data_IF_476955743702
#
_entry.id   IF_476955743702
#
_cell.length_a   1.000
_cell.length_b   1.000
_cell.length_c   1.000
_cell.angle_alpha   90.00
_cell.angle_beta   90.00
_cell.angle_gamma   90.00
#
_symmetry.space_group_name_H-M   'P 1'
#
loop_
_entity.id
_entity.type
_entity.pdbx_description
1 polymer ?
#
# COMPACT_ATOMS: atom_id res chain seq x y z
N UNK A 1 2.51 -10.77 12.79
CA UNK A 1 3.81 -10.03 12.15
C UNK A 1 3.91 -8.71 13.65
N UNK A 2 4.25 -7.91 14.69
CA UNK A 2 3.85 -7.30 15.18
C UNK A 2 4.60 -5.81 14.61
N UNK A 3 5.03 -5.82 13.01
CA UNK A 3 5.66 -4.63 12.66
C UNK A 3 4.59 -4.00 11.92
N UNK A 4 3.59 -4.82 11.34
CA UNK A 4 2.39 -4.35 11.20
C UNK A 4 1.12 -3.96 11.85
N UNK A 5 1.14 -4.21 13.41
CA UNK A 5 0.05 -4.47 13.82
C UNK A 5 -0.30 -2.68 14.40
N UNK A 6 0.56 -2.04 13.95
CA UNK A 6 0.70 -0.34 13.73
C UNK A 6 -1.35 0.34 12.73
N UNK A 7 -1.31 -0.49 11.92
CA UNK A 7 -2.67 -0.87 11.22
C UNK A 7 -4.01 -0.98 11.45
N UNK A 8 -4.02 -1.43 12.79
CA UNK A 8 -5.22 -1.75 13.79
C UNK A 8 -5.80 -0.34 14.42
N UNK A 9 -4.47 0.74 14.88
CA UNK A 9 -4.71 1.01 15.75
C UNK A 9 -5.19 2.69 14.85
N UNK A 10 -5.72 2.40 13.64
CA UNK A 10 -6.22 3.56 12.62
C UNK A 10 -8.23 3.01 13.26
N UNK A 11 -8.54 4.50 12.72
CA UNK A 11 -10.08 4.28 12.81
C UNK A 11 -10.61 3.12 11.73
N UNK A 12 -9.81 3.16 10.60
CA UNK A 12 -10.41 2.18 9.95
C UNK A 12 -10.24 1.02 9.79
N UNK A 13 -10.35 -0.38 8.98
CA UNK A 13 -9.60 -1.15 8.78
C UNK A 13 -8.70 -1.82 7.65
N UNK A 14 -7.78 -1.90 7.57
CA UNK A 14 -6.85 -2.61 6.81
C UNK A 14 -7.01 -4.05 7.00
N UNK A 15 -7.43 -4.50 5.17
CA UNK A 15 -7.29 -6.08 5.09
C UNK A 15 -6.07 -6.17 4.52
N UNK A 16 -5.43 -7.58 5.40
CA UNK A 16 -4.33 -8.09 4.24
C UNK A 16 -4.74 -9.09 3.66
N UNK A 17 -3.62 -9.18 2.44
CA UNK A 17 -3.50 -10.25 1.30
C UNK A 17 -5.19 -10.23 0.78
N UNK A 18 -5.65 -8.77 0.25
CA UNK A 18 -6.70 -8.12 -0.58
C UNK A 18 -6.95 -8.80 -2.26
N UNK A 19 -8.16 -9.48 -2.43
CA UNK A 19 -8.18 -9.71 -4.30
C UNK A 19 -9.05 -8.36 -4.97
N UNK A 20 -8.17 -7.84 -5.41
CA UNK A 20 -8.76 -6.75 -6.39
C UNK A 20 -8.46 -7.01 -7.83
N UNK A 21 -9.43 -7.77 -8.46
CA UNK A 21 -9.30 -7.45 -10.15
C UNK A 21 -8.69 -8.99 -10.06
N UNK A 22 -7.25 -9.20 -10.59
CA UNK A 22 -6.72 -10.12 -10.86
C UNK A 22 -5.55 -10.60 -9.88
N UNK A 23 -5.55 -8.81 -9.18
CA UNK A 23 -4.35 -8.92 -8.70
C UNK A 23 -4.43 -9.19 -6.71
N UNK A 24 -3.39 -9.31 -5.74
CA UNK A 24 -3.43 -9.46 -4.48
C UNK A 24 -2.51 -8.59 -3.85
N UNK A 25 -3.27 -7.86 -3.49
CA UNK A 25 -2.51 -6.55 -2.84
C UNK A 25 -2.14 -6.91 -1.27
N UNK A 26 -1.15 -6.52 -0.66
CA UNK A 26 -0.58 -6.74 0.71
C UNK A 26 -1.56 -6.45 1.73
N UNK A 27 -2.07 -4.91 1.69
CA UNK A 27 -2.88 -4.40 2.75
C UNK A 27 -3.97 -3.21 1.60
N UNK A 28 -5.20 -3.22 2.22
CA UNK A 28 -6.01 -2.49 1.33
C UNK A 28 -6.99 -1.93 2.66
N UNK A 29 -7.83 -0.79 2.41
CA UNK A 29 -8.49 -0.09 3.17
C UNK A 29 -9.32 0.64 2.21
N UNK A 30 -10.72 -0.19 2.39
CA UNK A 30 -11.89 0.01 1.46
C UNK A 30 -12.55 1.88 1.59
N UNK A 31 -12.41 2.02 3.19
CA UNK A 31 -12.90 3.63 3.40
C UNK A 31 -11.88 4.49 2.93
N UNK A 32 -10.77 4.14 2.75
CA UNK A 32 -9.71 5.47 2.27
C UNK A 32 -9.49 5.04 1.39
N UNK A 33 -9.87 3.70 0.96
CA UNK A 33 -9.37 3.45 -1.13
C UNK A 33 -8.12 3.50 -0.96
N UNK A 34 -7.42 2.64 -0.22
CA UNK A 34 -6.05 2.89 -0.07
C UNK A 34 -5.28 1.50 0.03
N UNK A 35 -3.94 1.18 -0.73
CA UNK A 35 -3.34 0.15 -0.70
C UNK A 35 -2.09 0.30 -0.32
N UNK A 36 -1.80 -0.53 0.72
CA UNK A 36 -0.34 -0.27 0.74
C UNK A 36 0.13 -1.38 0.63
N UNK A 37 1.38 -1.54 0.43
CA UNK A 37 2.59 -2.99 -1.03
C UNK A 37 3.50 -2.42 -0.09
N UNK A 38 3.99 -3.97 0.62
CA UNK A 38 5.60 -4.10 0.71
C UNK A 38 6.15 -4.63 -0.26
N UNK A 39 7.27 -3.93 -1.06
CA UNK A 39 7.73 -4.55 -1.76
C UNK A 39 9.44 -4.92 -1.52
N UNK A 40 9.18 -6.31 -1.86
CA UNK A 40 11.12 -6.98 -1.83
C UNK A 40 11.94 -6.37 -2.37
N UNK A 41 12.96 -6.42 -2.73
CA UNK A 41 14.55 -5.78 -3.22
C UNK A 41 14.95 -6.13 -4.30
N UNK A 42 14.74 -5.19 -5.29
CA UNK A 42 15.35 -5.96 -6.33
C UNK A 42 14.36 -5.80 -8.10
N UNK A 43 13.71 -5.39 -7.97
CA UNK A 43 12.97 -5.43 -9.17
C UNK A 43 13.44 -4.38 -10.01
N UNK A 44 14.19 -4.04 -11.05
CA UNK A 44 14.26 -3.34 -11.63
C UNK A 44 14.33 -3.41 -13.00
N UNK A 45 13.92 -4.75 -13.49
CA UNK A 45 14.23 -5.38 -14.55
C UNK A 45 13.04 -4.79 -15.42
N UNK A 46 13.13 -4.52 -16.79
CA UNK A 46 12.36 -3.58 -17.96
C UNK A 46 10.70 -4.49 -17.75
N UNK A 47 10.73 -5.77 -17.68
CA UNK A 47 9.33 -6.40 -17.74
C UNK A 47 8.78 -6.50 -16.55
N UNK A 48 9.69 -6.52 -15.22
CA UNK A 48 8.58 -6.58 -14.39
C UNK A 48 8.47 -4.85 -13.92
N UNK A 49 9.07 -4.26 -14.22
CA UNK A 49 8.42 -2.64 -14.80
C UNK A 49 7.78 -2.25 -15.06
N UNK A 50 7.46 -2.72 -16.38
CA UNK A 50 6.07 -2.42 -17.41
C UNK A 50 4.74 -2.94 -16.56
N UNK A 51 5.29 -4.79 -15.97
CA UNK A 51 4.11 -5.49 -15.54
C UNK A 51 3.15 -4.39 -14.24
N UNK A 52 4.52 -3.45 -13.43
CA UNK A 52 4.08 -3.12 -12.08
C UNK A 52 3.22 -1.62 -12.44
N UNK A 53 4.06 -0.82 -13.24
CA UNK A 53 2.80 0.52 -13.93
C UNK A 53 1.78 -0.02 -14.49
N UNK A 54 1.40 -1.41 -15.27
CA UNK A 54 -0.26 -1.11 -15.93
C UNK A 54 -0.99 -1.69 -14.62
N UNK A 55 -0.06 -2.72 -13.67
CA UNK A 55 -0.86 -3.17 -11.87
C UNK A 55 -1.38 -1.99 -11.42
N UNK A 56 -0.28 -0.57 -11.25
CA UNK A 56 -0.67 0.19 -10.40
C UNK A 56 -1.84 1.47 -11.47
N UNK A 57 -1.36 1.28 -12.60
CA UNK A 57 -2.46 2.38 -13.34
C UNK A 57 -4.19 1.33 -13.43
N UNK A 58 -4.13 0.36 -13.34
CA UNK A 58 -5.38 -0.45 -13.02
C UNK A 58 -6.04 -0.14 -12.04
N UNK A 59 -5.62 -0.30 -10.44
CA UNK A 59 -5.81 0.25 -9.11
C UNK A 59 -5.86 1.71 -9.63
N UNK A 60 -5.35 2.52 -9.53
CA UNK A 60 -5.75 4.09 -10.01
C UNK A 60 -7.17 4.35 -10.80
N UNK A 61 -7.47 3.39 -11.92
CA UNK A 61 -8.29 3.45 -12.77
C UNK A 61 -9.61 3.46 -11.95
N UNK A 62 -9.85 2.21 -10.29
CA UNK A 62 -10.52 2.22 -9.75
C UNK A 62 -10.96 3.16 -8.92
N UNK A 63 -10.21 4.48 -8.99
CA UNK A 63 -10.04 5.30 -7.89
C UNK A 63 -8.74 4.92 -6.52
N UNK A 64 -8.25 3.88 -6.69
CA UNK A 64 -7.58 3.79 -5.60
C UNK A 64 -6.39 3.95 -5.58
N UNK A 65 -5.89 4.65 -4.60
CA UNK A 65 -4.59 5.23 -4.04
C UNK A 65 -3.36 3.92 -3.47
N UNK A 66 -2.19 3.78 -4.45
CA UNK A 66 -1.30 2.96 -3.98
C UNK A 66 -0.29 3.55 -3.57
N UNK A 67 0.24 3.33 -2.17
CA UNK A 67 1.38 3.35 -1.00
C UNK A 67 2.19 2.06 -1.44
N UNK A 68 3.42 2.13 -1.87
CA UNK A 68 4.59 1.45 -2.03
C UNK A 68 5.79 1.51 -1.45
N UNK A 69 6.17 0.70 -0.27
CA UNK A 69 7.21 0.49 0.13
C UNK A 69 8.47 -0.63 0.04
N UNK A 70 9.92 -0.51 -0.15
CA UNK A 70 10.49 -1.15 0.15
C UNK A 70 10.90 -1.62 1.26
N UNK A 71 11.27 -3.22 1.69
CA UNK A 71 11.93 -3.74 2.81
C UNK A 71 12.97 -3.04 3.25
N UNK A 72 13.69 -2.24 2.28
CA UNK A 72 15.13 -1.56 3.26
C UNK A 72 14.27 -0.11 3.18
N UNK A 73 13.08 0.74 2.89
CA UNK A 73 13.10 1.94 3.65
C UNK A 73 12.22 1.61 5.17
N UNK A 74 11.28 0.13 4.69
CA UNK A 74 10.67 -0.46 6.22
C UNK A 74 11.69 -0.28 7.43
N UNK A 75 12.41 -0.85 6.81
CA UNK A 75 13.69 -1.07 7.83
C UNK A 75 14.18 0.05 8.44
N UNK A 76 14.45 1.17 7.69
CA UNK A 76 14.98 2.46 7.94
C UNK A 76 14.49 3.82 8.50
N UNK A 77 13.23 3.70 7.72
CA UNK A 77 12.06 5.08 7.81
C UNK A 77 10.77 4.33 8.29
N UNK A 78 10.50 3.04 8.89
CA UNK A 78 9.65 2.65 9.72
C UNK A 78 8.35 3.83 10.10
N UNK A 79 9.08 4.74 10.84
CA UNK A 79 8.48 5.61 11.68
C UNK A 79 7.73 6.51 11.05
N UNK A 80 8.79 6.82 9.61
CA UNK A 80 8.02 8.00 8.49
C UNK A 80 7.02 7.44 7.60
N UNK A 81 7.46 6.02 7.05
CA UNK A 81 5.89 5.40 6.71
C UNK A 81 4.65 5.31 7.46
N UNK A 82 5.25 5.13 8.62
CA UNK A 82 4.12 5.10 9.40
C UNK A 82 3.07 6.23 9.36
N UNK A 83 3.83 7.51 9.01
CA UNK A 83 3.47 8.87 9.48
C UNK A 83 2.78 9.23 8.19
N UNK A 84 3.16 8.46 6.83
CA UNK A 84 2.35 8.83 5.76
C UNK A 84 1.67 8.44 5.26
N UNK A 85 1.47 6.84 5.87
CA UNK A 85 -0.02 6.23 5.96
C UNK A 85 -0.99 6.76 6.43
N UNK A 86 -0.71 7.25 7.93
CA UNK A 86 -1.80 7.89 8.52
C UNK A 86 -1.88 8.94 8.21
N UNK A 87 -1.24 10.46 7.78
CA UNK A 87 -1.92 11.38 6.59
C UNK A 87 -2.34 10.98 5.48
N UNK A 88 -2.24 10.08 4.84
CA UNK A 88 -2.86 9.49 3.69
C UNK A 88 -4.36 8.84 3.79
N UNK A 89 -4.47 8.42 4.86
CA UNK A 89 -5.82 7.63 5.45
C UNK A 89 -6.89 9.52 5.90
N UNK A 90 -6.04 10.10 6.91
CA UNK A 90 -6.74 11.44 7.36
C UNK A 90 -7.43 11.72 5.70
N UNK A 91 -6.24 12.24 5.01
CA UNK A 91 -6.52 12.99 3.58
C UNK A 91 -8.02 12.29 2.95
N UNK A 92 -8.19 10.64 3.36
CA UNK A 92 -8.72 10.34 2.33
C UNK A 92 -10.42 10.46 2.85
N UNK A 93 -10.30 10.42 4.38
CA UNK A 93 -11.45 10.03 5.14
C UNK A 93 -11.88 10.91 4.88
N UNK A 94 -11.30 12.39 5.51
CA UNK A 94 -12.21 13.59 5.52
C UNK A 94 -12.66 14.28 4.78
N UNK A 95 -12.41 13.46 3.37
CA UNK A 95 -13.03 14.04 1.73
C UNK A 95 -14.87 14.13 2.12
#
# INVERSE_FOLDING_TARGET
>A
MEKYNFLKKYPVQFRRQYVIGEYIVDFYCHKAKLIVELDGSGHFEPDVMEKDKVRTEYMESLGLTVLRFTNLEIKRYFHILCEKIDLTVQQKIEK
#
